data_IF_761281838959
#
_entry.id   IF_761281838959
#
_cell.length_a   1.000
_cell.length_b   1.000
_cell.length_c   1.000
_cell.angle_alpha   90.00
_cell.angle_beta   90.00
_cell.angle_gamma   90.00
#
_symmetry.space_group_name_H-M   'P 1'
#
loop_
_entity.id
_entity.type
_entity.pdbx_description
1 polymer ?
#
# COMPACT_ATOMS: atom_id res chain seq x y z
N UNK A 1 -25.87 5.63 12.85
CA UNK A 1 -26.51 6.60 12.39
C UNK A 1 -27.62 5.59 10.84
N UNK A 2 -26.81 5.58 10.21
CA UNK A 2 -27.11 5.31 9.12
C UNK A 2 -27.82 3.85 8.99
N UNK A 3 -26.61 2.76 9.98
CA UNK A 3 -27.40 0.99 9.94
C UNK A 3 -28.88 1.56 10.99
N UNK A 4 -29.49 1.98 11.65
CA UNK A 4 -30.26 2.34 12.32
C UNK A 4 -31.35 2.97 12.22
N UNK A 5 -31.19 3.59 10.96
CA UNK A 5 -31.96 3.79 10.20
C UNK A 5 -32.75 2.96 8.90
N UNK A 6 -31.83 2.41 8.62
CA UNK A 6 -31.91 1.34 7.10
C UNK A 6 -32.40 0.34 8.37
N UNK A 7 -32.27 0.10 9.47
CA UNK A 7 -33.53 -1.45 10.78
C UNK A 7 -34.89 -0.85 10.27
N UNK A 8 -34.58 0.29 10.98
CA UNK A 8 -36.27 1.52 10.54
C UNK A 8 -36.54 0.92 9.20
N UNK A 9 -36.23 1.22 8.50
CA UNK A 9 -36.58 0.96 6.97
C UNK A 9 -36.91 -0.48 6.15
N UNK A 10 -36.41 -1.15 6.87
CA UNK A 10 -36.74 -2.62 6.67
C UNK A 10 -37.89 -3.48 7.40
N UNK A 11 -38.52 -2.82 8.57
CA UNK A 11 -39.67 -3.27 9.39
C UNK A 11 -40.99 -3.02 8.09
N UNK A 12 -42.10 -3.62 8.18
CA UNK A 12 -42.80 -3.38 6.79
C UNK A 12 -43.47 -2.63 7.45
N UNK A 13 -44.19 -1.45 7.05
CA UNK A 13 -45.70 -0.55 7.61
C UNK A 13 -46.43 -1.80 6.96
N UNK A 14 -47.82 -1.52 7.62
CA UNK A 14 -49.39 -1.91 7.73
C UNK A 14 -49.94 -1.64 6.76
N UNK A 15 -49.46 -0.29 5.69
CA UNK A 15 -50.18 0.16 4.63
C UNK A 15 -49.89 -0.44 3.27
N UNK A 16 -51.31 -0.38 2.68
CA UNK A 16 -50.94 -1.39 1.18
C UNK A 16 -49.58 -0.88 0.21
N UNK A 17 -48.48 -1.92 0.46
CA UNK A 17 -47.59 -1.47 -0.36
C UNK A 17 -47.85 -1.88 -1.74
N UNK A 18 -47.75 -1.08 -2.96
CA UNK A 18 -47.43 -1.47 -3.95
C UNK A 18 -46.26 -2.52 -4.31
N UNK A 19 -47.25 -3.62 -5.32
CA UNK A 19 -46.10 -4.71 -5.95
C UNK A 19 -44.77 -4.39 -6.16
N UNK A 20 -44.32 -2.95 -6.77
CA UNK A 20 -43.57 -2.84 -7.42
C UNK A 20 -42.29 -2.58 -5.85
N UNK A 21 -42.89 -1.65 -4.97
CA UNK A 21 -42.05 -1.38 -3.87
C UNK A 21 -41.70 -2.82 -2.64
N UNK A 22 -42.61 -3.95 -2.81
CA UNK A 22 -42.07 -5.49 -2.35
C UNK A 22 -41.13 -5.90 -3.07
N UNK A 23 -40.58 -5.87 -4.79
CA UNK A 23 -39.85 -6.13 -5.54
C UNK A 23 -38.43 -5.36 -5.37
N UNK A 24 -38.53 -3.97 -5.15
CA UNK A 24 -37.54 -3.78 -4.67
C UNK A 24 -36.61 -3.46 -3.40
N UNK A 25 -37.26 -3.90 -2.20
CA UNK A 25 -37.24 -4.21 -1.36
C UNK A 25 -36.58 -5.90 -1.06
N UNK A 26 -37.11 -6.49 -1.55
CA UNK A 26 -36.26 -7.60 -1.64
C UNK A 26 -34.98 -8.19 -2.81
N UNK A 27 -35.25 -7.20 -3.79
CA UNK A 27 -33.84 -6.81 -4.57
C UNK A 27 -32.75 -5.92 -4.09
N UNK A 28 -33.23 -4.84 -2.73
CA UNK A 28 -32.19 -4.34 -2.25
C UNK A 28 -31.83 -5.06 -0.67
N UNK A 29 -33.10 -6.09 -0.52
CA UNK A 29 -32.11 -7.19 0.79
C UNK A 29 -31.25 -8.26 0.21
N UNK A 30 -31.36 -8.67 -0.46
CA UNK A 30 -30.48 -9.67 -1.54
C UNK A 30 -29.29 -8.88 -1.92
N UNK A 31 -29.14 -8.23 -2.46
CA UNK A 31 -27.97 -7.33 -2.77
C UNK A 31 -27.52 -6.82 -1.33
N UNK A 32 -28.07 -6.12 -0.44
CA UNK A 32 -27.44 -5.83 0.37
C UNK A 32 -26.43 -7.23 1.82
N UNK A 33 -27.46 -8.08 2.00
CA UNK A 33 -26.96 -8.94 2.38
C UNK A 33 -25.50 -9.95 1.64
N UNK A 34 -25.47 -9.95 0.13
CA UNK A 34 -24.70 -10.44 -0.33
C UNK A 34 -23.61 -9.90 -0.48
N UNK A 35 -23.60 -8.46 -0.19
CA UNK A 35 -22.50 -8.11 -0.61
C UNK A 35 -21.86 -7.62 1.16
N UNK A 36 -22.50 -7.87 2.02
CA UNK A 36 -22.25 -8.06 2.78
C UNK A 36 -20.96 -8.90 3.76
N UNK A 37 -21.78 -10.36 3.21
CA UNK A 37 -20.80 -11.18 3.15
C UNK A 37 -19.41 -11.53 2.59
N UNK A 38 -19.94 -11.10 1.15
CA UNK A 38 -18.71 -10.85 0.67
C UNK A 38 -17.34 -9.87 0.68
N UNK A 39 -17.95 -8.94 1.51
CA UNK A 39 -17.48 -7.72 1.59
C UNK A 39 -16.06 -8.10 3.34
N UNK A 40 -16.87 -8.43 4.38
CA UNK A 40 -16.63 -9.61 5.41
C UNK A 40 -14.73 -10.12 4.76
N UNK A 41 -14.97 -10.77 3.91
CA UNK A 41 -13.83 -11.73 3.11
C UNK A 41 -13.24 -12.83 3.72
N UNK A 42 -12.57 -13.97 3.08
CA UNK A 42 -12.14 -15.20 3.72
C UNK A 42 -10.57 -15.00 4.04
N UNK A 43 -9.85 -15.67 5.13
CA UNK A 43 -11.03 -16.02 6.18
C UNK A 43 -11.55 -15.25 6.94
N UNK A 44 -13.08 -15.06 7.49
CA UNK A 44 -13.54 -14.13 8.47
C UNK A 44 -12.47 -13.94 9.41
N UNK A 45 -12.28 -13.19 9.50
CA UNK A 45 -11.47 -12.53 10.92
C UNK A 45 -12.52 -11.45 11.97
N UNK A 46 -12.54 -12.33 12.88
CA UNK A 46 -13.67 -11.49 14.15
C UNK A 46 -12.48 -11.16 15.44
N UNK A 47 -12.46 -9.91 16.03
CA UNK A 47 -11.78 -9.57 16.78
C UNK A 47 -10.47 -9.68 16.43
N UNK A 48 -9.94 -9.79 15.37
CA UNK A 48 -8.16 -9.49 14.90
C UNK A 48 -7.90 -11.39 15.09
N UNK A 49 -8.69 -12.12 15.02
CA UNK A 49 -8.39 -13.65 15.10
C UNK A 49 -9.25 -14.05 13.89
N UNK A 50 -8.25 -14.87 13.29
CA UNK A 50 -8.35 -15.05 11.80
C UNK A 50 -9.24 -17.03 12.40
N UNK A 51 -10.06 -16.79 11.58
CA UNK A 51 -10.90 -17.79 11.88
C UNK A 51 -10.93 -19.12 10.52
N UNK A 52 -11.26 -20.02 10.70
CA UNK A 52 -11.06 -21.58 10.05
C UNK A 52 -12.23 -21.33 8.79
N UNK A 53 -13.17 -19.90 9.03
CA UNK A 53 -14.54 -20.74 7.91
C UNK A 53 -14.12 -19.63 6.93
N UNK A 54 -14.53 -20.64 5.84
CA UNK A 54 -14.49 -20.23 4.71
C UNK A 54 -15.80 -19.47 3.88
N UNK A 55 -15.73 -18.09 3.34
CA UNK A 55 -16.59 -17.51 3.48
C UNK A 55 -16.88 -17.80 1.54
N UNK A 56 -17.85 -17.48 1.13
CA UNK A 56 -18.42 -17.51 -0.16
C UNK A 56 -17.70 -16.91 -1.22
N UNK A 57 -16.17 -15.75 -0.68
CA UNK A 57 -15.60 -15.17 -1.75
C UNK A 57 -14.59 -16.28 -2.05
N UNK A 58 -14.04 -16.94 -1.39
CA UNK A 58 -13.27 -18.23 -1.03
C UNK A 58 -13.94 -19.04 -2.40
N UNK A 59 -15.07 -19.82 -2.68
CA UNK A 59 -15.20 -20.18 -3.51
C UNK A 59 -15.19 -19.61 -5.14
N UNK A 60 -15.57 -17.86 -5.42
CA UNK A 60 -15.88 -16.98 -6.02
C UNK A 60 -14.42 -17.04 -6.91
N UNK A 61 -13.55 -16.93 -5.69
CA UNK A 61 -11.88 -16.84 -5.76
C UNK A 61 -11.36 -17.91 -6.94
N UNK A 62 -11.56 -19.59 -6.12
CA UNK A 62 -11.59 -20.44 -6.92
C UNK A 62 -12.16 -20.79 -8.07
N UNK A 63 -13.22 -20.77 -8.73
CA UNK A 63 -14.20 -21.29 -9.45
C UNK A 63 -14.02 -20.39 -10.91
N UNK A 64 -14.67 -19.17 -10.16
CA UNK A 64 -14.89 -18.09 -11.19
C UNK A 64 -13.43 -17.65 -11.95
N UNK A 65 -13.24 -17.48 -13.32
CA UNK A 65 -12.29 -17.23 -13.97
C UNK A 65 -12.42 -15.88 -14.24
N UNK A 66 -11.45 -14.65 -13.65
CA UNK A 66 -11.53 -13.37 -13.85
C UNK A 66 -11.44 -12.70 -12.28
N UNK A 67 -11.71 -13.45 -11.31
CA UNK A 67 -12.01 -12.51 -9.92
C UNK A 67 -10.67 -12.45 -9.15
N UNK A 68 -9.67 -13.91 -9.30
CA UNK A 68 -8.52 -13.25 -9.42
C UNK A 68 -7.84 -12.11 -9.51
N UNK A 69 -8.45 -11.47 -10.77
CA UNK A 69 -7.76 -10.14 -10.45
C UNK A 69 -8.45 -9.04 -10.34
N UNK A 70 -9.43 -8.86 -9.47
CA UNK A 70 -9.96 -8.54 -8.52
C UNK A 70 -9.13 -8.13 -7.26
N UNK A 71 -8.38 -7.41 -7.06
CA UNK A 71 -7.04 -6.69 -6.14
C UNK A 71 -7.89 -7.40 -4.53
N UNK A 72 -8.94 -6.95 -4.02
CA UNK A 72 -9.48 -6.87 -2.73
C UNK A 72 -11.40 -6.73 -3.57
N UNK A 73 -12.02 -7.97 -2.75
CA UNK A 73 -13.48 -8.33 -2.75
C UNK A 73 -14.22 -7.25 -1.69
N UNK A 74 -13.41 -6.91 -0.67
CA UNK A 74 -14.31 -5.97 0.10
C UNK A 74 -14.62 -4.34 -1.01
N UNK A 75 -14.27 -4.14 -1.91
CA UNK A 75 -14.83 -3.53 -2.53
C UNK A 75 -16.39 -3.42 -3.07
N UNK A 76 -16.76 -4.39 -2.38
CA UNK A 76 -18.00 -4.87 -2.69
C UNK A 76 -18.75 -4.17 -1.58
N UNK A 77 -18.39 -3.37 -0.43
CA UNK A 77 -19.09 -2.57 0.40
C UNK A 77 -19.75 -1.36 -0.36
N UNK A 78 -19.69 -0.82 -1.41
CA UNK A 78 -20.11 -0.08 -2.15
C UNK A 78 -21.81 -0.55 -2.32
N UNK A 79 -21.71 -1.72 -3.21
CA UNK A 79 -22.99 -2.14 -2.72
C UNK A 79 -23.88 -2.29 -1.84
N UNK A 80 -23.53 -2.50 -0.89
CA UNK A 80 -23.93 -3.08 0.48
C UNK A 80 -24.21 -1.42 1.06
N UNK A 81 -23.49 -0.44 0.87
CA UNK A 81 -23.61 1.00 1.19
C UNK A 81 -24.83 1.69 0.41
N UNK A 82 -24.99 1.41 -0.78
CA UNK A 82 -26.02 1.64 -1.67
C UNK A 82 -27.47 0.97 -1.14
N UNK A 83 -27.27 -0.51 -0.90
CA UNK A 83 -28.53 -0.63 -0.27
C UNK A 83 -28.61 -0.17 0.87
N UNK A 84 -28.03 -0.02 2.03
CA UNK A 84 -28.44 0.41 3.15
C UNK A 84 -28.53 1.56 2.90
N UNK A 85 -28.23 2.70 1.98
CA UNK A 85 -28.95 4.01 1.69
C UNK A 85 -30.28 4.31 1.43
N UNK A 86 -30.66 3.14 0.55
CA UNK A 86 -31.99 2.52 -0.13
C UNK A 86 -33.01 2.88 1.43
N UNK A 87 -32.32 1.38 2.28
CA UNK A 87 -33.03 1.30 3.64
C UNK A 87 -33.64 2.42 4.37
N UNK A 88 -32.17 3.03 4.67
CA UNK A 88 -32.11 4.08 5.56
C UNK A 88 -33.11 5.63 4.90
N UNK A 89 -33.26 5.46 3.78
CA UNK A 89 -34.13 6.63 3.07
C UNK A 89 -36.03 6.08 3.73
N UNK A 90 -36.00 4.98 3.31
CA UNK A 90 -37.22 4.07 3.63
C UNK A 90 -37.58 4.41 5.24
N UNK A 91 -36.55 4.53 6.30
CA UNK A 91 -36.88 4.40 7.34
C UNK A 91 -36.66 6.03 7.96
N UNK A 92 -36.09 7.21 7.18
CA UNK A 92 -36.46 8.39 7.41
C UNK A 92 -37.98 8.47 6.76
N UNK A 93 -38.48 8.21 5.93
CA UNK A 93 -39.55 8.35 5.54
C UNK A 93 -41.14 7.98 6.65
N UNK A 94 -40.33 6.74 7.51
CA UNK A 94 -41.29 5.89 9.05
C UNK A 94 -41.10 7.38 10.01
N UNK A 95 -39.66 8.01 10.15
CA UNK A 95 -39.68 8.70 11.05
C UNK A 95 -40.68 10.07 11.24
N UNK A 96 -40.92 10.61 10.04
CA UNK A 96 -41.54 11.45 9.57
C UNK A 96 -42.73 11.23 10.40
N UNK A 97 -43.48 10.29 9.53
CA UNK A 97 -44.84 9.69 9.99
C UNK A 97 -44.96 9.39 11.69
N UNK A 98 -43.84 8.98 12.05
CA UNK A 98 -43.53 9.56 13.91
C UNK A 98 -43.71 10.20 14.55
N UNK A 99 -43.06 11.18 13.99
CA UNK A 99 -42.56 12.65 14.58
C UNK A 99 -43.43 13.69 14.44
N UNK A 100 -44.27 13.64 13.36
CA UNK A 100 -45.65 14.41 13.31
C UNK A 100 -44.72 15.77 12.80
N UNK A 101 -45.53 17.20 13.89
CA UNK A 101 -45.34 18.20 13.61
C UNK A 101 -43.44 18.52 14.18
N UNK A 102 -43.10 17.52 14.70
CA UNK A 102 -41.48 17.43 15.19
C UNK A 102 -40.63 16.91 14.44
N UNK A 103 -40.77 16.66 13.05
CA UNK A 103 -39.93 15.54 11.74
C UNK A 103 -38.68 16.48 11.39
N UNK A 104 -39.21 18.14 11.41
CA UNK A 104 -37.95 18.98 10.96
C UNK A 104 -36.81 18.94 12.12
N UNK A 105 -36.91 19.37 13.44
CA UNK A 105 -35.75 18.69 14.86
C UNK A 105 -35.97 17.44 14.67
N UNK A 106 -36.04 16.23 14.17
CA UNK A 106 -35.66 15.24 14.39
C UNK A 106 -34.33 14.91 12.98
N UNK A 107 -35.43 15.26 11.80
CA UNK A 107 -34.40 15.56 10.57
C UNK A 107 -32.83 16.45 10.97
N UNK A 108 -32.77 17.59 11.84
CA UNK A 108 -31.53 18.05 11.97
C UNK A 108 -30.92 17.22 12.55
N UNK A 109 -31.17 16.27 13.68
CA UNK A 109 -30.80 16.07 14.69
C UNK A 109 -30.23 14.54 13.88
N UNK A 110 -30.68 13.81 13.29
CA UNK A 110 -30.29 12.88 12.27
C UNK A 110 -28.83 13.28 11.25
N UNK A 111 -29.26 14.64 10.73
CA UNK A 111 -28.51 14.95 9.82
C UNK A 111 -27.02 15.35 10.51
N UNK A 112 -26.76 15.82 11.69
CA UNK A 112 -25.76 16.32 13.23
C UNK A 112 -25.32 15.06 13.35
N UNK A 113 -26.11 14.02 13.89
CA UNK A 113 -25.35 12.74 14.68
C UNK A 113 -24.67 12.08 13.11
N UNK A 114 -25.14 12.07 11.66
CA UNK A 114 -24.36 11.48 10.78
C UNK A 114 -23.32 12.49 10.16
N UNK A 115 -23.50 13.70 10.14
CA UNK A 115 -22.28 14.41 10.17
C UNK A 115 -21.57 14.34 11.02
N UNK A 116 -21.25 13.78 12.64
CA UNK A 116 -20.63 13.78 13.67
C UNK A 116 -19.79 12.52 13.55
N UNK A 117 -20.93 11.24 12.85
CA UNK A 117 -20.34 9.97 12.76
C UNK A 117 -19.36 9.82 11.30
N UNK A 118 -19.93 10.82 10.44
CA UNK A 118 -18.60 11.01 9.73
C UNK A 118 -17.66 12.02 9.48
N UNK A 119 -17.25 12.55 10.72
CA UNK A 119 -16.82 13.45 11.31
C UNK A 119 -15.34 12.86 11.48
N UNK A 120 -14.61 12.39 10.30
CA UNK A 120 -13.00 12.11 10.17
C UNK A 120 -12.08 13.03 10.97
N UNK A 121 -11.83 13.56 11.82
CA UNK A 121 -11.25 14.57 12.93
C UNK A 121 -9.72 14.29 13.04
N UNK A 122 -8.50 14.71 12.48
CA UNK A 122 -7.86 15.39 11.63
C UNK A 122 -7.12 13.68 10.91
N UNK A 123 -7.10 13.26 9.71
CA UNK A 123 -6.31 12.13 8.95
C UNK A 123 -4.54 12.54 9.08
N UNK A 124 -4.02 12.19 10.24
CA UNK A 124 -2.58 12.79 9.92
C UNK A 124 -2.45 12.43 8.44
N UNK A 125 -2.17 13.67 8.10
CA UNK A 125 -1.81 14.04 6.19
C UNK A 125 0.21 14.06 6.71
N UNK A 126 0.65 13.15 6.44
CA UNK A 126 2.16 14.06 6.05
C UNK A 126 2.75 14.88 4.81
N UNK A 127 3.25 15.98 5.10
CA UNK A 127 3.56 16.78 3.62
C UNK A 127 4.69 15.81 3.52
N UNK A 128 5.03 15.55 2.35
CA UNK A 128 6.05 15.61 1.52
C UNK A 128 7.08 16.56 0.86
N UNK A 129 8.22 16.32 0.65
CA UNK A 129 8.95 17.47 0.36
C UNK A 129 9.18 17.62 -1.07
N UNK A 130 8.80 18.38 -1.86
CA UNK A 130 8.59 18.87 -2.85
C UNK A 130 9.63 20.39 -3.37
N UNK A 131 10.31 20.07 -4.91
CA UNK A 131 10.69 20.93 -5.68
C UNK A 131 12.02 21.10 -4.92
N UNK A 132 12.31 22.10 -4.28
CA UNK A 132 13.63 22.90 -3.70
C UNK A 132 13.42 22.31 -2.32
N UNK A 133 12.88 21.46 -1.89
CA UNK A 133 13.06 20.91 -0.45
C UNK A 133 12.80 19.32 -0.74
N UNK A 134 13.20 19.00 -1.29
CA UNK A 134 13.71 17.81 -2.07
C UNK A 134 14.84 16.86 -1.59
N UNK A 135 14.97 15.89 -0.77
CA UNK A 135 16.15 15.76 0.10
C UNK A 135 17.48 15.82 -0.86
N UNK A 136 18.40 16.16 -0.51
CA UNK A 136 19.33 16.62 -1.05
C UNK A 136 20.40 15.55 -2.18
N UNK A 137 19.95 14.40 -1.60
CA UNK A 137 20.68 13.15 -2.37
C UNK A 137 19.94 12.76 -3.37
N UNK A 138 18.82 13.14 -3.61
CA UNK A 138 17.46 12.66 -4.86
C UNK A 138 17.96 13.78 -5.48
N UNK A 139 18.80 15.12 -5.46
CA UNK A 139 19.08 16.01 -5.96
C UNK A 139 20.37 15.71 -6.77
N UNK A 140 21.52 15.30 -5.72
CA UNK A 140 22.54 14.90 -5.97
C UNK A 140 22.25 13.80 -7.69
N UNK A 141 21.72 12.76 -7.01
CA UNK A 141 21.41 11.64 -8.51
C UNK A 141 20.95 12.36 -9.15
N UNK A 142 20.40 12.90 -9.38
CA UNK A 142 19.31 14.16 -10.76
C UNK A 142 20.15 14.71 -11.65
N UNK A 143 21.56 15.04 -10.51
CA UNK A 143 22.70 15.75 -11.21
C UNK A 143 23.75 14.54 -12.06
N UNK A 144 23.66 13.39 -11.93
CA UNK A 144 24.96 12.45 -12.23
C UNK A 144 24.19 12.16 -13.93
N UNK A 145 24.70 12.06 -14.77
CA UNK A 145 24.55 11.84 -15.89
C UNK A 145 24.76 10.70 -16.20
N UNK A 146 25.52 10.00 -16.06
CA UNK A 146 25.41 8.26 -15.83
C UNK A 146 24.01 7.75 -15.85
N UNK A 147 23.38 6.69 -16.25
CA UNK A 147 22.53 5.89 -16.19
C UNK A 147 23.29 4.46 -15.41
N UNK A 148 22.34 3.97 -14.25
CA UNK A 148 23.07 3.45 -12.90
C UNK A 148 21.95 2.79 -11.96
N UNK A 149 21.68 1.76 -11.25
CA UNK A 149 20.67 1.47 -10.66
C UNK A 149 21.01 1.86 -9.07
N UNK A 150 20.43 1.96 -8.43
CA UNK A 150 20.15 2.14 -7.01
C UNK A 150 19.45 0.87 -6.29
N UNK A 151 19.65 1.40 -4.83
CA UNK A 151 19.11 1.01 -3.71
C UNK A 151 18.80 1.44 -2.59
N UNK A 152 17.72 1.89 -1.62
CA UNK A 152 17.71 1.90 -0.57
C UNK A 152 17.13 1.39 0.42
N UNK A 153 18.16 0.99 1.78
CA UNK A 153 17.46 0.78 2.96
C UNK A 153 17.35 2.07 3.74
N UNK A 154 16.59 1.48 4.95
CA UNK A 154 16.25 0.23 5.40
C UNK A 154 15.24 -0.56 4.10
N UNK A 155 15.05 -1.89 3.75
CA UNK A 155 13.74 -2.26 2.19
C UNK A 155 13.00 -2.99 3.31
N UNK A 156 11.60 -2.41 3.42
CA UNK A 156 10.62 -2.77 4.26
C UNK A 156 9.91 -4.15 3.00
N UNK A 157 10.26 -5.23 3.20
CA UNK A 157 9.53 -5.90 2.51
C UNK A 157 8.69 -7.37 3.56
N UNK A 158 7.13 -7.01 3.59
CA UNK A 158 6.54 -8.03 3.97
C UNK A 158 5.67 -8.53 3.04
N UNK A 159 5.87 -9.83 3.31
CA UNK A 159 4.90 -11.01 2.87
C UNK A 159 3.13 -10.33 2.58
N UNK A 160 2.69 -10.29 1.29
CA UNK A 160 1.26 -10.11 1.22
C UNK A 160 0.21 -11.13 2.25
N UNK A 161 1.03 -11.87 3.20
CA UNK A 161 -0.11 -12.77 3.70
C UNK A 161 -0.01 -12.33 5.30
N UNK A 162 1.04 -11.11 5.86
CA UNK A 162 1.06 -10.47 6.71
C UNK A 162 0.07 -9.44 6.95
N UNK A 163 -0.61 -9.17 8.14
CA UNK A 163 -1.30 -7.99 8.03
C UNK A 163 -0.79 -6.83 9.26
N UNK A 164 0.06 -6.51 7.91
CA UNK A 164 0.43 -4.64 8.36
C UNK A 164 -0.39 -3.77 7.33
N UNK A 165 -0.61 -2.91 8.12
CA UNK A 165 -0.98 -1.69 6.41
C UNK A 165 0.17 -1.44 5.90
N UNK A 166 -0.29 -1.73 4.29
CA UNK A 166 0.84 -1.84 3.04
C UNK A 166 1.62 -0.12 3.03
N UNK A 167 0.43 0.62 3.87
CA UNK A 167 1.07 2.23 3.55
C UNK A 167 2.33 2.49 4.65
N UNK A 168 2.56 1.77 5.20
CA UNK A 168 3.36 2.44 6.19
C UNK A 168 4.95 2.12 5.59
N UNK A 169 5.27 1.29 4.64
CA UNK A 169 6.72 0.71 3.81
C UNK A 169 7.38 2.08 2.91
N UNK A 170 8.78 2.31 3.85
CA UNK A 170 9.72 3.17 2.74
C UNK A 170 9.47 3.36 1.61
N UNK A 171 9.18 2.31 1.02
CA UNK A 171 9.25 1.52 -0.74
C UNK A 171 8.47 2.05 -1.02
N UNK A 172 7.60 3.20 -0.21
CA UNK A 172 6.49 4.26 -1.47
C UNK A 172 7.24 5.65 -1.10
N UNK A 173 8.11 5.85 -0.36
CA UNK A 173 9.01 7.05 -0.42
C UNK A 173 9.87 7.11 -1.53
N UNK A 174 10.91 5.85 -1.40
CA UNK A 174 11.40 5.88 -2.41
C UNK A 174 10.83 5.64 -3.98
N UNK A 175 9.67 5.11 -3.78
CA UNK A 175 8.91 5.26 -5.39
C UNK A 175 8.77 6.71 -5.36
N UNK A 176 7.80 7.46 -4.60
CA UNK A 176 8.02 8.68 -4.78
C UNK A 176 9.01 9.80 -5.44
N UNK A 177 10.27 9.53 -4.79
CA UNK A 177 11.80 10.39 -5.30
C UNK A 177 12.21 9.73 -5.67
N UNK A 178 11.79 8.87 -6.67
CA UNK A 178 12.31 8.10 -8.16
C UNK A 178 12.18 8.69 -9.43
N UNK A 179 11.16 9.84 -9.14
CA UNK A 179 10.46 10.84 -10.47
C UNK A 179 11.49 11.35 -10.33
N UNK A 180 12.54 12.39 -9.44
CA UNK A 180 12.88 13.27 -9.55
C UNK A 180 14.32 12.95 -9.85
N UNK A 181 14.67 11.93 -10.29
CA UNK A 181 16.35 11.57 -10.44
C UNK A 181 16.32 10.75 -11.67
N UNK A 182 15.11 9.74 -11.88
CA UNK A 182 14.69 9.48 -13.45
C UNK A 182 16.18 8.02 -13.30
N UNK A 183 16.32 7.55 -12.46
CA UNK A 183 17.49 6.44 -12.22
C UNK A 183 16.61 5.07 -11.68
N UNK A 184 17.14 3.88 -12.00
CA UNK A 184 16.54 2.47 -11.64
C UNK A 184 16.65 2.44 -10.31
N UNK A 185 15.48 2.01 -9.70
CA UNK A 185 15.69 1.48 -8.65
C UNK A 185 15.08 0.46 -8.08
N UNK A 186 16.06 -0.33 -7.38
CA UNK A 186 15.60 -1.90 -7.02
C UNK A 186 14.21 -1.32 -5.48
N UNK A 187 13.69 -1.79 -5.43
CA UNK A 187 12.70 -1.11 -4.34
C UNK A 187 11.00 -0.74 -5.29
N UNK A 188 10.54 -0.25 -4.13
CA UNK A 188 9.07 0.87 -4.28
C UNK A 188 7.98 -0.01 -4.09
N UNK A 189 6.67 0.63 -4.57
CA UNK A 189 5.49 -0.24 -3.89
C UNK A 189 4.82 -0.92 -4.73
N UNK A 190 4.81 -2.25 -4.93
CA UNK A 190 3.72 -2.86 -5.84
C UNK A 190 2.75 -4.02 -5.41
N UNK A 191 1.40 -2.95 -5.77
CA UNK A 191 0.27 -4.18 -5.39
C UNK A 191 -0.12 -5.79 -5.34
N UNK A 192 0.94 -5.87 -6.43
CA UNK A 192 0.97 -7.33 -6.95
C UNK A 192 2.58 -7.99 -7.30
N UNK A 193 2.95 -8.37 -6.54
CA UNK A 193 4.74 -8.65 -6.42
C UNK A 193 4.92 -9.95 -6.58
N UNK A 194 5.36 -9.92 -8.34
CA UNK A 194 5.75 -11.44 -8.82
C UNK A 194 6.70 -12.28 -8.02
N UNK A 195 7.29 -13.49 -8.37
CA UNK A 195 7.87 -14.78 -7.64
C UNK A 195 9.46 -14.17 -7.59
N UNK A 196 10.19 -13.54 -8.64
CA UNK A 196 10.73 -13.01 -8.36
C UNK A 196 11.83 -12.01 -8.03
N UNK A 197 11.22 -10.67 -7.76
CA UNK A 197 11.29 -9.49 -7.01
C UNK A 197 11.11 -10.41 -5.54
N UNK A 198 10.21 -11.05 -5.05
CA UNK A 198 10.40 -11.48 -3.70
C UNK A 198 11.69 -12.34 -3.28
N UNK A 199 11.86 -13.31 -4.25
CA UNK A 199 13.25 -13.97 -3.98
C UNK A 199 14.61 -13.00 -3.66
N UNK A 200 14.84 -11.87 -3.97
CA UNK A 200 15.78 -10.58 -4.34
C UNK A 200 15.02 -9.83 -2.87
N UNK A 201 14.08 -9.34 -2.86
CA UNK A 201 13.76 -8.95 -1.60
C UNK A 201 14.02 -9.86 0.04
N UNK A 202 14.12 -11.06 -0.24
CA UNK A 202 14.25 -11.81 0.82
C UNK A 202 15.82 -12.40 1.37
N UNK A 203 17.04 -12.35 0.01
CA UNK A 203 18.33 -12.08 0.39
C UNK A 203 18.42 -10.31 0.78
N UNK A 204 18.24 -9.86 0.05
CA UNK A 204 17.71 -8.44 0.65
C UNK A 204 17.85 -8.06 1.98
N UNK A 205 16.84 -8.46 3.19
CA UNK A 205 16.49 -8.78 4.39
C UNK A 205 17.45 -8.86 5.13
N UNK A 206 18.85 -9.53 4.44
CA UNK A 206 19.94 -10.38 5.43
C UNK A 206 20.87 -9.32 5.20
N UNK A 207 20.76 -7.60 4.81
CA UNK A 207 21.96 -7.05 4.91
C UNK A 207 22.54 -6.15 5.98
N UNK A 208 23.06 -6.39 6.29
CA UNK A 208 24.90 -6.55 4.98
C UNK A 208 25.20 -7.55 5.66
N UNK A 209 25.04 -9.11 4.31
CA UNK A 209 24.99 -10.29 4.36
C UNK A 209 26.74 -10.22 3.07
N UNK A 210 27.22 -11.74 3.40
CA UNK A 210 27.52 -11.81 1.73
C UNK A 210 26.38 -11.72 0.81
N UNK A 211 25.37 -12.88 1.28
CA UNK A 211 24.44 -12.85 0.18
C UNK A 211 23.53 -11.92 -0.27
N UNK A 212 23.31 -10.59 0.46
CA UNK A 212 22.71 -9.81 0.08
C UNK A 212 23.92 -8.81 -0.67
N UNK A 213 25.11 -8.53 -0.53
CA UNK A 213 25.99 -7.95 -1.06
C UNK A 213 26.47 -8.62 -2.48
N UNK A 214 26.32 -10.26 -2.77
CA UNK A 214 26.64 -10.67 -4.21
C UNK A 214 25.19 -10.34 -4.89
N UNK A 215 23.89 -10.56 -4.11
CA UNK A 215 22.54 -9.86 -4.76
C UNK A 215 22.83 -8.79 -5.06
N UNK A 216 23.13 -7.70 -4.49
CA UNK A 216 23.27 -5.99 -5.05
C UNK A 216 24.07 -6.06 -6.39
N UNK A 217 25.27 -6.99 -6.40
CA UNK A 217 26.34 -7.21 -7.43
C UNK A 217 26.36 -7.54 -9.04
N UNK A 218 24.91 -8.63 -8.70
CA UNK A 218 23.96 -9.17 -9.66
C UNK A 218 23.38 -8.52 -10.36
N UNK A 219 22.68 -7.70 -9.12
CA UNK A 219 21.67 -6.67 -10.20
C UNK A 219 22.37 -5.40 -10.49
N UNK A 220 23.26 -4.95 -10.48
CA UNK A 220 24.34 -4.24 -11.27
C UNK A 220 23.90 -2.75 -10.52
N UNK A 221 23.82 -3.17 -8.95
CA UNK A 221 23.80 -1.60 -8.41
C UNK A 221 25.40 -1.02 -8.05
N UNK A 222 24.86 0.35 -8.54
CA UNK A 222 26.27 1.74 -8.31
C UNK A 222 25.76 2.02 -7.12
N UNK A 223 24.83 2.42 -6.49
CA UNK A 223 24.79 3.13 -4.72
C UNK A 223 23.99 2.36 -4.13
N UNK A 224 24.50 2.43 -3.20
CA UNK A 224 23.39 1.96 -1.82
C UNK A 224 23.11 3.52 -1.14
N UNK A 225 22.26 3.54 -1.19
CA UNK A 225 21.60 5.02 0.03
C UNK A 225 21.32 4.31 1.41
N UNK A 226 22.01 4.46 2.77
CA UNK A 226 21.11 4.57 3.28
C UNK A 226 20.78 5.06 4.50
N UNK A 227 19.49 5.28 4.62
CA UNK A 227 18.63 6.20 5.99
C UNK A 227 18.94 5.81 7.32
N UNK A 228 19.14 7.40 7.74
CA UNK A 228 19.57 7.25 8.96
C UNK A 228 18.47 7.06 9.63
N UNK A 229 16.75 6.87 9.53
CA UNK A 229 15.54 6.73 9.85
C UNK A 229 15.05 6.64 8.82
N UNK A 230 13.66 6.01 8.53
CA UNK A 230 12.88 5.71 7.67
C UNK A 230 12.17 6.81 7.54
N UNK A 231 11.87 7.65 6.41
CA UNK A 231 11.30 8.81 6.62
C UNK A 231 9.83 9.04 6.70
N UNK A 232 9.19 7.57 7.21
CA UNK A 232 7.60 7.48 7.37
C UNK A 232 7.57 7.57 8.93
N UNK A 233 8.76 6.65 9.34
CA UNK A 233 8.33 6.61 10.72
C UNK A 233 8.52 7.67 12.16
N UNK A 234 9.23 8.92 11.38
CA UNK A 234 9.88 9.53 12.33
C UNK A 234 8.60 10.91 13.27
N UNK A 235 7.31 10.66 12.99
CA UNK A 235 6.47 11.32 13.25
C UNK A 235 5.07 11.00 13.82
N UNK A 236 4.15 9.68 13.69
CA UNK A 236 3.25 9.38 13.62
C UNK A 236 2.90 8.85 14.61
N UNK A 237 4.11 8.45 15.28
CA UNK A 237 4.18 7.43 16.52
C UNK A 237 4.94 7.45 17.83
N UNK A 238 4.70 8.54 17.89
CA UNK A 238 5.39 9.61 19.48
C UNK A 238 4.38 8.88 20.04
N UNK A 239 2.77 8.09 20.11
CA UNK A 239 2.06 7.59 21.35
C UNK A 239 2.37 6.10 21.61
N UNK A 240 3.17 5.43 21.11
CA UNK A 240 2.88 4.04 21.26
C UNK A 240 4.44 3.43 21.39
N UNK A 241 4.88 3.00 22.51
CA UNK A 241 6.28 3.05 23.31
C UNK A 241 7.07 1.63 22.08
N UNK A 242 5.80 1.27 21.75
CA UNK A 242 6.38 -0.19 20.69
C UNK A 242 7.22 0.81 19.63
N UNK A 243 6.89 1.48 19.18
CA UNK A 243 7.32 1.94 18.19
C UNK A 243 8.85 2.92 18.16
N UNK A 244 8.95 3.28 19.21
CA UNK A 244 10.50 4.20 20.04
C UNK A 244 11.20 2.90 20.31
N UNK A 245 10.83 1.78 20.52
CA UNK A 245 11.83 0.92 20.72
C UNK A 245 12.27 0.48 19.51
N UNK A 246 11.26 0.26 18.24
CA UNK A 246 11.81 -0.13 16.78
C UNK A 246 12.84 0.90 16.59
N UNK A 247 12.44 2.00 16.80
CA UNK A 247 13.34 3.22 15.86
C UNK A 247 14.40 2.95 16.89
N UNK A 248 15.14 3.51 17.93
CA UNK A 248 15.96 3.17 18.82
C UNK A 248 16.59 1.85 18.08
N UNK A 249 16.27 0.10 18.18
CA UNK A 249 16.71 -0.81 17.47
C UNK A 249 17.07 -0.50 15.87
N UNK A 250 16.58 0.30 15.20
CA UNK A 250 16.85 0.57 13.92
C UNK A 250 18.14 1.49 14.00
N UNK A 251 18.44 2.37 14.43
CA UNK A 251 19.48 3.25 15.04
C UNK A 251 20.54 2.44 15.16
N UNK A 252 20.46 1.53 16.46
CA UNK A 252 21.64 0.44 17.25
C UNK A 252 22.03 -0.22 15.42
N UNK A 253 21.05 -0.85 14.58
CA UNK A 253 21.36 -1.52 13.25
C UNK A 253 21.80 -0.86 12.57
N UNK A 254 21.73 0.14 12.45
CA UNK A 254 22.23 1.31 11.38
C UNK A 254 23.82 1.58 11.64
N UNK A 255 24.54 1.16 12.76
CA UNK A 255 25.83 1.76 13.02
C UNK A 255 26.84 0.14 12.90
N UNK A 256 26.18 -0.53 13.33
CA UNK A 256 26.26 -1.92 13.10
C UNK A 256 26.84 -2.18 11.26
N UNK A 257 25.77 -1.47 10.94
CA UNK A 257 25.91 -1.83 9.40
C UNK A 257 26.46 -1.52 8.86
N UNK A 258 26.91 0.12 8.86
CA UNK A 258 28.09 1.05 8.42
C UNK A 258 29.15 0.46 8.87
N UNK A 259 29.56 -0.27 10.25
CA UNK A 259 30.28 -0.37 10.57
C UNK A 259 31.24 -1.55 9.59
N UNK A 260 30.20 -2.68 9.49
CA UNK A 260 29.97 -3.72 8.80
C UNK A 260 30.72 -3.82 7.14
N UNK A 261 30.02 -2.28 6.63
CA UNK A 261 30.06 -2.15 5.10
C UNK A 261 31.46 -1.55 5.49
N UNK A 262 32.03 -1.04 6.31
CA UNK A 262 33.13 -0.15 6.08
C UNK A 262 34.29 -1.31 6.01
N UNK A 263 34.36 -2.09 7.62
CA UNK A 263 35.75 -3.43 7.81
C UNK A 263 35.53 -4.12 6.88
N UNK A 264 34.27 -5.17 6.63
CA UNK A 264 34.24 -6.24 5.92
C UNK A 264 33.80 -6.58 4.70
N UNK A 265 33.67 -5.38 3.72
CA UNK A 265 33.07 -5.43 2.42
C UNK A 265 34.20 -4.12 1.56
N UNK A 266 35.83 -4.60 1.20
CA UNK A 266 36.11 -3.89 0.48
C UNK A 266 35.93 -3.46 -0.67
N UNK A 267 34.86 -3.50 -1.74
CA UNK A 267 33.89 -3.57 -2.96
C UNK A 267 32.93 -2.44 -2.31
N UNK A 268 32.68 -2.11 -1.33
CA UNK A 268 31.87 -1.01 -0.64
C UNK A 268 32.38 -0.04 -0.34
N UNK A 269 32.79 1.25 -1.06
CA UNK A 269 33.35 2.31 -0.93
C UNK A 269 32.21 3.54 -0.25
N UNK A 270 32.65 3.99 1.17
CA UNK A 270 31.71 5.07 1.61
C UNK A 270 31.95 6.22 0.97
N UNK A 271 31.41 7.00 -0.11
CA UNK A 271 31.41 8.13 -0.32
C UNK A 271 30.75 8.80 0.07
N UNK A 272 29.67 9.91 0.79
CA UNK A 272 29.39 10.79 1.58
C UNK A 272 28.06 10.21 2.61
N UNK A 273 28.46 11.73 3.09
CA UNK A 273 26.78 11.55 4.37
C UNK A 273 26.33 12.71 4.09
N UNK A 274 24.99 12.42 3.33
CA UNK A 274 23.41 13.28 3.61
C UNK A 274 23.13 13.36 5.21
N UNK A 275 22.23 14.67 5.02
CA UNK A 275 21.49 15.14 6.21
C UNK A 275 21.01 13.91 6.74
N UNK A 276 20.34 12.87 5.88
CA UNK A 276 19.58 11.93 6.36
C UNK A 276 20.20 10.72 5.80
N UNK A 277 20.88 10.13 5.27
CA UNK A 277 21.38 9.27 4.22
C UNK A 277 22.73 8.81 4.01
N UNK A 278 23.40 8.14 4.09
CA UNK A 278 24.76 7.86 3.94
C UNK A 278 24.85 7.32 2.68
N UNK A 279 25.81 7.39 1.80
CA UNK A 279 26.33 7.30 0.67
C UNK A 279 27.33 6.01 0.38
N UNK A 280 27.09 4.99 -0.28
CA UNK A 280 27.83 3.77 -0.45
C UNK A 280 28.13 3.70 -2.21
N UNK A 281 28.91 3.59 -2.95
CA UNK A 281 29.03 2.96 -4.36
C UNK A 281 29.68 1.45 -3.92
N UNK A 282 29.26 0.55 -4.86
CA UNK A 282 29.63 -0.71 -5.15
C UNK A 282 30.49 -0.53 -6.12
N UNK A 283 31.42 -1.18 -5.92
CA UNK A 283 32.86 -1.45 -7.06
C UNK A 283 32.72 -2.46 -7.48
N UNK A 284 32.55 -2.50 -9.10
CA UNK A 284 32.39 -4.08 -9.48
C UNK A 284 34.17 -4.64 -9.66
N UNK A 285 34.13 -5.94 -8.94
CA UNK A 285 35.39 -6.09 -9.60
C UNK A 285 35.69 -6.65 -10.99
N UNK A 286 36.88 -5.95 -11.40
CA UNK A 286 37.77 -5.87 -13.12
C UNK A 286 37.17 -6.72 -13.64
N UNK A 287 37.20 -8.29 -13.53
CA UNK A 287 36.09 -9.36 -14.56
C UNK A 287 34.76 -8.65 -15.34
N UNK A 288 34.22 -8.32 -14.34
CA UNK A 288 32.17 -7.56 -14.61
C UNK A 288 32.49 -6.28 -15.27
N UNK A 289 34.20 -5.67 -15.52
CA UNK A 289 33.96 -4.44 -16.02
C UNK A 289 33.93 -4.73 -17.91
N UNK A 290 34.94 -5.80 -18.01
CA UNK A 290 35.05 -6.50 -19.21
C UNK A 290 33.68 -7.10 -20.12
N UNK A 291 32.82 -7.44 -19.28
CA UNK A 291 31.20 -8.11 -19.89
C UNK A 291 30.72 -7.06 -19.92
N UNK A 292 30.57 -5.95 -18.90
CA UNK A 292 29.51 -4.55 -19.03
C UNK A 292 29.61 -3.99 -20.41
N UNK A 293 31.42 -3.75 -20.47
CA UNK A 293 31.75 -3.02 -21.78
C UNK A 293 31.22 -3.94 -23.02
N UNK A 294 31.28 -5.00 -23.02
CA UNK A 294 30.84 -5.85 -24.43
C UNK A 294 29.38 -5.69 -24.44
N UNK A 295 28.58 -5.60 -23.19
CA UNK A 295 27.09 -5.58 -23.85
C UNK A 295 26.72 -4.47 -23.71
N UNK A 296 27.07 -3.20 -22.90
CA UNK A 296 26.74 -1.64 -23.46
C UNK A 296 27.16 -1.40 -25.63
N UNK A 297 27.76 -2.01 -25.53
CA UNK A 297 28.62 -1.82 -26.86
C UNK A 297 27.50 -2.79 -28.02
N UNK A 298 27.05 -3.82 -27.52
CA UNK A 298 25.60 -4.74 -27.99
C UNK A 298 24.43 -3.95 -27.93
N UNK A 299 24.25 -2.92 -26.51
CA UNK A 299 23.07 -2.28 -26.39
C UNK A 299 22.68 -0.88 -27.26
N UNK A 300 23.43 -0.07 -27.35
CA UNK A 300 23.91 0.71 -28.33
C UNK A 300 23.75 0.77 -29.46
N UNK A 301 23.78 -0.45 -30.20
CA UNK A 301 23.43 -1.09 -31.59
C UNK A 301 21.94 -1.71 -31.62
N UNK A 302 21.01 -1.10 -30.79
CA UNK A 302 19.82 -2.38 -31.10
C UNK A 302 18.54 -0.68 -31.25
N UNK A 303 18.11 -0.88 -31.95
CA UNK A 303 16.99 0.36 -31.90
C UNK A 303 16.44 0.20 -30.37
N UNK A 304 15.47 1.14 -30.52
CA UNK A 304 15.03 1.59 -28.96
C UNK A 304 13.94 0.72 -29.08
N UNK A 305 13.59 -0.84 -29.01
CA UNK A 305 11.89 -1.04 -28.77
C UNK A 305 11.26 -0.88 -27.51
N UNK A 306 10.55 0.47 -27.83
CA UNK A 306 9.12 0.88 -27.30
C UNK A 306 8.32 -0.23 -27.16
N UNK A 307 8.09 -1.18 -25.76
CA UNK A 307 7.47 -2.19 -26.19
C UNK A 307 6.01 -1.57 -25.71
N UNK A 308 5.25 -1.37 -27.05
CA UNK A 308 4.20 -1.08 -27.63
C UNK A 308 3.23 -2.63 -26.70
N UNK A 309 2.57 -3.13 -26.08
CA UNK A 309 1.72 -3.68 -25.65
C UNK A 309 0.72 -4.12 -26.42
N UNK A 310 0.76 -4.35 -27.94
CA UNK A 310 -0.14 -5.13 -28.72
C UNK A 310 -1.52 -5.79 -28.39
N UNK A 311 -2.61 -5.05 -28.40
CA UNK A 311 -3.89 -5.20 -28.08
C UNK A 311 -3.99 -6.29 -29.24
N UNK A 312 -4.29 -7.57 -28.92
CA UNK A 312 -4.95 -8.78 -29.82
C UNK A 312 -6.06 -10.21 -29.00
N UNK A 313 -7.49 -9.52 -29.05
CA UNK A 313 -8.05 -9.76 -28.63
C UNK A 313 -8.82 -11.54 -29.83
N UNK A 314 -8.71 -12.39 -29.26
CA UNK A 314 -9.75 -13.27 -29.63
C UNK A 314 -10.58 -13.62 -28.91
#
# INVERSE_FOLDING_TARGET
MAVILAIIGIIPKRSVISNNLKFYKSYYLTVMIISFILTLGSPLTVFGIKTKILLPDYFLYKYVPGIKGMRNLVSFIYLFLISLSFFAALGLEKVKSIAGDKAGIVYLLIIIAITMEYCSIPIPIKKLETGNQVPEIYQWLASQKDQFTIVEFPIEYKSPFEDVPIILSGNVYTQYYSIYHWKNVVGGYAALVPPIPFRIFQNLRTFPSRDSINCLKELNIKYILLHKTMPLFNEIDNHDARNILKAQKCNQNLQVQIAKLKTEFHDILFLHEFKNTYLFKVNKPEVLRGIDKKERLRSDNSPKKVIAVRDTGK
#
